data_IF_395311547944
#
_entry.id   IF_395311547944
#
_cell.length_a   1.000
_cell.length_b   1.000
_cell.length_c   1.000
_cell.angle_alpha   90.00
_cell.angle_beta   90.00
_cell.angle_gamma   90.00
#
_symmetry.space_group_name_H-M   'P 1'
#
loop_
_entity.id
_entity.type
_entity.pdbx_description
1 polymer ?
#
# COMPACT_ATOMS: atom_id res chain seq x y z
N UNK A 1 -12.66 -14.15 14.80
CA UNK A 1 -12.58 -13.25 16.24
C UNK A 1 -12.86 -11.63 15.65
N UNK A 2 -12.78 -11.07 16.66
CA UNK A 2 -13.16 -9.39 16.80
C UNK A 2 -11.94 -8.96 16.46
N UNK A 3 -10.54 -9.83 16.93
CA UNK A 3 -9.04 -9.25 16.07
C UNK A 3 -9.37 -9.51 14.74
N UNK A 4 -9.44 -10.65 14.24
CA UNK A 4 -9.32 -10.46 12.42
C UNK A 4 -10.08 -9.47 11.87
N UNK A 5 -10.95 -8.83 12.39
CA UNK A 5 -12.23 -7.51 11.62
C UNK A 5 -11.28 -6.55 11.89
N UNK A 6 -10.49 -6.19 13.14
CA UNK A 6 -9.62 -4.70 13.64
C UNK A 6 -8.71 -4.78 12.51
N UNK A 7 -7.66 -5.83 12.43
CA UNK A 7 -6.50 -6.03 11.67
C UNK A 7 -6.81 -5.87 10.57
N UNK A 8 -8.06 -6.07 9.42
CA UNK A 8 -8.43 -6.37 8.46
C UNK A 8 -8.60 -4.91 8.02
N UNK A 9 -9.57 -3.96 8.87
CA UNK A 9 -9.79 -2.98 8.89
C UNK A 9 -8.82 -2.11 8.64
N UNK A 10 -7.89 -2.17 9.67
CA UNK A 10 -6.37 -1.24 9.24
C UNK A 10 -5.32 -1.64 8.15
N UNK A 11 -5.45 -3.28 7.69
CA UNK A 11 -4.25 -3.20 6.28
C UNK A 11 -5.83 -2.73 4.92
N UNK A 12 -7.09 -2.52 5.37
CA UNK A 12 -7.69 -1.87 4.64
C UNK A 12 -7.75 -0.45 4.18
N UNK A 13 -7.56 0.37 5.31
CA UNK A 13 -7.06 1.89 5.65
C UNK A 13 -5.67 1.97 4.55
N UNK A 14 -4.98 1.51 5.22
CA UNK A 14 -3.50 1.56 4.63
C UNK A 14 -3.22 1.15 3.43
N UNK A 15 -4.19 0.32 2.97
CA UNK A 15 -3.93 0.00 1.45
C UNK A 15 -4.89 1.36 0.44
N UNK A 16 -6.37 1.58 1.06
CA UNK A 16 -7.01 2.96 0.40
C UNK A 16 -6.17 4.30 0.36
N UNK A 17 -5.23 4.66 1.86
CA UNK A 17 -4.66 5.17 1.68
C UNK A 17 -3.32 5.45 0.51
N UNK A 18 -2.88 4.53 0.63
CA UNK A 18 -1.94 4.07 -0.57
C UNK A 18 -2.55 4.46 -1.92
N UNK A 19 -3.54 3.77 -2.44
CA UNK A 19 -4.06 3.92 -3.54
C UNK A 19 -4.29 5.71 -3.74
N UNK A 20 -5.11 6.07 -2.36
CA UNK A 20 -4.92 7.74 -2.64
C UNK A 20 -4.17 8.43 -3.40
N UNK A 21 -2.59 8.43 -2.49
CA UNK A 21 -1.54 8.60 -3.09
C UNK A 21 -1.11 8.27 -4.66
N UNK A 22 -1.08 7.28 -4.82
CA UNK A 22 -0.81 6.69 -5.97
C UNK A 22 -1.89 6.89 -7.44
N UNK A 23 -3.11 6.76 -7.07
CA UNK A 23 -3.90 6.87 -7.89
C UNK A 23 -3.61 8.17 -8.78
N UNK A 24 -3.29 9.38 -8.86
CA UNK A 24 -3.48 11.00 -9.62
C UNK A 24 -1.95 10.11 -10.60
N UNK A 25 -1.34 9.25 -10.22
CA UNK A 25 -0.39 9.08 -11.49
C UNK A 25 -0.93 7.86 -12.27
N UNK A 26 -1.50 7.32 -12.07
CA UNK A 26 -2.75 6.36 -13.22
C UNK A 26 -3.33 7.49 -14.21
N UNK A 27 -2.91 7.13 -15.34
CA UNK A 27 -4.17 7.97 -16.46
C UNK A 27 -5.27 6.97 -16.58
N UNK A 28 -6.60 7.42 -16.56
CA UNK A 28 -7.69 7.14 -16.80
C UNK A 28 -7.21 6.98 -18.53
N UNK A 29 -7.92 5.66 -18.43
CA UNK A 29 -7.96 4.91 -19.90
C UNK A 29 -6.79 3.96 -20.72
N UNK A 30 -6.03 3.91 -19.35
CA UNK A 30 -4.79 3.25 -20.34
C UNK A 30 -4.56 2.64 -19.13
N UNK A 31 -3.79 1.37 -19.34
CA UNK A 31 -3.21 0.10 -18.76
C UNK A 31 -2.00 0.47 -17.81
N UNK A 32 -0.99 1.45 -18.13
CA UNK A 32 0.00 1.75 -17.99
C UNK A 32 -0.11 2.93 -17.20
N UNK A 33 -0.01 3.31 -16.10
CA UNK A 33 0.62 4.26 -15.20
C UNK A 33 1.67 5.24 -16.12
N UNK A 34 1.24 6.52 -16.00
CA UNK A 34 2.62 7.44 -15.98
C UNK A 34 3.83 6.59 -16.42
N UNK A 35 4.94 6.95 -16.75
CA UNK A 35 5.90 6.08 -16.55
C UNK A 35 7.13 6.98 -15.12
N UNK A 36 7.02 5.88 -14.01
CA UNK A 36 7.55 6.16 -13.42
C UNK A 36 9.06 7.24 -13.52
N UNK A 37 9.64 7.42 -14.52
CA UNK A 37 10.86 8.04 -14.99
C UNK A 37 10.20 9.32 -15.17
N UNK A 38 9.15 9.61 -15.62
CA UNK A 38 8.51 10.58 -15.66
C UNK A 38 8.07 11.18 -14.22
N UNK A 39 8.24 11.32 -13.33
CA UNK A 39 8.23 11.22 -11.88
C UNK A 39 8.92 12.33 -11.51
N UNK A 40 9.14 13.57 -10.78
CA UNK A 40 10.25 13.90 -9.92
C UNK A 40 10.33 13.28 -8.55
N UNK A 41 11.44 13.51 -8.62
CA UNK A 41 11.98 13.43 -6.90
C UNK A 41 10.70 12.81 -5.80
N UNK A 42 10.12 13.80 -5.58
CA UNK A 42 9.14 13.92 -4.59
C UNK A 42 8.21 13.06 -4.88
N UNK A 43 7.91 13.30 -5.77
CA UNK A 43 6.33 12.16 -6.55
C UNK A 43 7.15 10.86 -6.16
N UNK A 44 8.05 10.28 -6.48
CA UNK A 44 8.64 9.15 -6.15
C UNK A 44 8.48 9.17 -4.79
N UNK A 45 9.17 9.84 -4.28
CA UNK A 45 8.88 9.49 -2.71
C UNK A 45 8.08 9.45 -2.14
N UNK A 46 7.09 9.96 -2.24
CA UNK A 46 5.49 9.83 -1.85
C UNK A 46 4.65 8.48 -2.25
N UNK A 47 5.55 8.27 -3.34
CA UNK A 47 4.42 6.64 -3.79
C UNK A 47 5.28 5.56 -2.84
N UNK A 48 6.72 5.75 -2.77
CA UNK A 48 7.42 4.82 -1.91
C UNK A 48 7.35 4.79 -0.69
N UNK A 49 7.02 6.10 0.19
CA UNK A 49 6.59 5.81 1.56
C UNK A 49 5.15 5.04 1.60
N UNK A 50 4.01 5.78 1.04
CA UNK A 50 3.19 5.41 1.00
C UNK A 50 2.99 3.70 0.36
N UNK A 51 4.08 3.22 -0.26
CA UNK A 51 4.12 1.83 -0.57
C UNK A 51 4.32 0.70 0.67
N UNK A 52 5.42 2.01 1.57
CA UNK A 52 6.01 0.91 2.65
C UNK A 52 5.24 1.24 3.79
N UNK A 53 3.83 2.22 4.09
CA UNK A 53 3.33 2.47 5.40
C UNK A 53 2.24 1.20 5.07
N UNK A 54 2.05 0.96 3.70
CA UNK A 54 0.85 0.01 2.95
C UNK A 54 1.46 -2.11 3.83
N UNK A 55 2.75 -1.91 3.30
CA UNK A 55 3.71 -3.11 3.63
C UNK A 55 3.95 -3.26 4.97
N UNK A 56 3.95 -2.49 5.49
CA UNK A 56 4.41 -2.08 7.24
C UNK A 56 2.75 -2.13 7.80
N UNK A 57 1.80 -2.67 7.68
CA UNK A 57 0.36 -2.93 8.10
C UNK A 57 0.15 -4.00 7.88
N UNK A 58 0.72 -4.85 6.81
CA UNK A 58 0.39 -6.42 6.48
C UNK A 58 1.43 -7.34 7.19
N UNK A 59 2.68 -6.71 7.59
CA UNK A 59 4.00 -7.28 8.51
C UNK A 59 3.35 -7.38 9.93
N UNK A 60 2.51 -6.01 10.53
CA UNK A 60 2.07 -6.39 11.51
C UNK A 60 0.56 -7.00 11.77
N UNK A 61 0.05 -7.39 10.94
CA UNK A 61 -1.56 -8.39 10.63
C UNK A 61 -0.80 -9.50 10.49
N UNK A 62 0.43 -9.78 10.03
CA UNK A 62 1.35 -11.12 9.78
C UNK A 62 1.58 -11.42 11.28
N UNK A 63 2.43 -10.44 12.11
CA UNK A 63 2.44 -10.81 13.33
C UNK A 63 1.14 -11.15 14.17
N UNK A 64 0.34 -10.43 14.02
CA UNK A 64 -0.84 -10.46 15.16
C UNK A 64 -1.61 -12.01 14.62
N UNK A 65 -1.03 -12.26 13.23
CA UNK A 65 -2.26 -13.56 13.08
C UNK A 65 -1.10 -14.98 13.62
N UNK A 66 -0.17 -14.67 13.93
CA UNK A 66 1.14 -15.30 14.14
C UNK A 66 1.16 -16.35 12.76
N UNK A 67 1.34 -15.60 11.26
CA UNK A 67 1.63 -16.59 10.48
C UNK A 67 3.10 -16.62 10.02
N UNK A 68 3.70 -18.12 9.83
CA UNK A 68 4.76 -18.20 9.45
C UNK A 68 5.25 -17.45 8.31
N UNK A 69 6.64 -17.18 8.01
CA UNK A 69 7.21 -16.67 6.45
C UNK A 69 6.83 -17.92 5.53
N UNK A 70 6.87 -17.60 4.46
CA UNK A 70 6.72 -18.86 3.09
C UNK A 70 8.21 -19.18 3.19
N UNK A 71 8.00 -20.50 3.17
CA UNK A 71 8.95 -21.11 2.90
C UNK A 71 10.34 -21.03 1.66
#
# INVERSE_FOLDING_TARGET
MVLDKAISDEVEAAYQACMETIKPFFTPGKVAAAPYSSLDAQQRGAIVEASYNYRDALLKAKEALEMPDPA
#
